data_IF_974139852894
#
_entry.id   IF_974139852894
#
_cell.length_a   1.000
_cell.length_b   1.000
_cell.length_c   1.000
_cell.angle_alpha   90.00
_cell.angle_beta   90.00
_cell.angle_gamma   90.00
#
_symmetry.space_group_name_H-M   'P 1'
#
loop_
_entity.id
_entity.type
_entity.pdbx_description
1 polymer ?
#
# COMPACT_ATOMS: atom_id res chain seq x y z
N UNK A 1 64.69 26.44 71.19
CA UNK A 1 64.35 25.58 70.19
C UNK A 1 63.62 26.12 69.20
N UNK A 2 63.59 25.98 68.46
CA UNK A 2 63.26 25.15 67.29
C UNK A 2 61.86 24.79 66.48
N UNK A 3 61.21 24.56 65.76
CA UNK A 3 61.29 24.53 64.26
C UNK A 3 59.77 24.92 64.14
N UNK A 4 59.73 25.36 62.59
CA UNK A 4 59.81 25.36 61.09
C UNK A 4 58.55 23.99 61.21
N UNK A 5 58.14 24.96 59.81
CA UNK A 5 57.03 24.22 58.74
C UNK A 5 56.05 23.63 58.51
N UNK A 6 55.15 23.58 57.98
CA UNK A 6 53.98 23.06 57.10
C UNK A 6 52.44 23.49 56.38
N UNK A 7 52.69 24.40 55.29
CA UNK A 7 51.63 24.27 53.84
C UNK A 7 50.85 22.60 54.14
N UNK A 8 49.44 22.92 53.17
CA UNK A 8 49.13 22.32 52.31
C UNK A 8 47.69 22.43 52.41
N UNK A 9 46.94 23.41 51.20
CA UNK A 9 46.32 23.79 50.32
C UNK A 9 45.47 21.90 50.02
N UNK A 10 44.40 21.30 50.06
CA UNK A 10 44.12 20.72 48.86
C UNK A 10 42.83 21.43 48.67
N UNK A 11 43.06 21.57 47.36
CA UNK A 11 41.47 21.79 46.63
C UNK A 11 40.98 20.60 45.97
N UNK A 12 40.05 20.03 46.66
CA UNK A 12 39.24 18.69 45.87
C UNK A 12 39.03 19.51 44.73
N UNK A 13 39.74 18.45 43.71
CA UNK A 13 39.54 18.55 42.12
C UNK A 13 37.76 18.18 41.91
N UNK A 14 37.36 18.91 41.50
CA UNK A 14 35.95 18.07 40.41
C UNK A 14 36.78 17.47 39.21
N UNK A 15 36.55 15.97 39.74
CA UNK A 15 36.74 14.97 38.83
C UNK A 15 35.53 15.33 37.78
N UNK A 16 36.06 16.05 36.18
CA UNK A 16 35.63 16.37 35.22
C UNK A 16 34.99 15.22 34.38
N UNK A 17 33.56 15.35 34.75
CA UNK A 17 32.77 13.66 33.90
C UNK A 17 33.02 14.25 32.21
N UNK A 18 34.38 14.42 31.38
CA UNK A 18 34.50 14.59 30.21
C UNK A 18 33.98 13.39 29.94
N UNK A 19 34.58 12.29 29.87
CA UNK A 19 33.95 11.30 29.41
C UNK A 19 32.25 10.65 29.17
N UNK A 20 31.63 11.18 30.00
CA UNK A 20 30.13 11.20 30.40
C UNK A 20 29.45 12.28 29.60
N UNK A 21 30.06 13.69 29.59
CA UNK A 21 29.71 14.12 28.65
C UNK A 21 30.16 14.68 27.60
N UNK A 22 30.93 14.13 26.66
CA UNK A 22 31.48 13.27 25.14
C UNK A 22 30.61 12.63 24.97
N UNK A 23 30.17 10.85 25.75
CA UNK A 23 29.40 10.13 25.00
C UNK A 23 27.88 10.69 25.15
N UNK A 24 27.29 11.85 25.79
CA UNK A 24 26.24 12.51 26.12
C UNK A 24 26.03 13.36 24.77
N UNK A 25 27.46 14.00 24.72
CA UNK A 25 27.09 15.06 23.23
C UNK A 25 27.46 14.18 22.35
N UNK A 26 27.30 13.48 22.10
CA UNK A 26 27.56 12.45 20.79
C UNK A 26 26.24 11.67 20.82
N UNK A 27 25.75 11.02 21.91
CA UNK A 27 24.14 11.18 21.92
C UNK A 27 23.37 12.40 21.80
N UNK A 28 23.16 13.47 21.53
CA UNK A 28 22.79 14.30 21.17
C UNK A 28 22.68 14.51 19.94
N UNK A 29 24.04 14.67 19.29
CA UNK A 29 24.64 14.98 18.16
C UNK A 29 24.05 13.55 17.02
N UNK A 30 24.06 12.43 17.52
CA UNK A 30 23.43 11.52 16.87
C UNK A 30 22.16 11.34 16.59
N UNK A 31 21.30 11.99 17.71
CA UNK A 31 19.80 12.09 17.88
C UNK A 31 19.17 13.49 17.34
N UNK A 32 19.94 14.54 17.30
CA UNK A 32 20.02 15.84 16.38
C UNK A 32 20.21 15.49 14.79
N UNK A 33 21.57 14.58 14.88
CA UNK A 33 21.61 13.88 13.64
C UNK A 33 20.23 13.19 12.61
N UNK A 34 19.61 12.37 13.48
CA UNK A 34 18.09 11.58 13.31
C UNK A 34 16.97 12.56 12.71
N UNK A 35 17.29 13.70 13.89
CA UNK A 35 15.61 14.70 13.96
C UNK A 35 15.93 16.15 12.79
N UNK A 36 16.87 15.86 12.30
CA UNK A 36 17.07 16.94 11.07
C UNK A 36 15.87 16.64 9.75
N UNK A 37 15.25 17.65 9.97
CA UNK A 37 13.27 17.47 10.07
C UNK A 37 13.59 17.37 8.26
N UNK A 38 12.00 17.19 7.76
CA UNK A 38 11.90 17.03 6.50
C UNK A 38 11.96 18.48 5.69
N UNK A 39 12.41 18.58 4.51
CA UNK A 39 11.87 20.08 3.87
C UNK A 39 10.72 20.71 3.90
N UNK A 40 9.63 19.73 4.59
CA UNK A 40 8.68 20.08 4.41
C UNK A 40 7.62 20.80 5.80
N UNK A 41 8.69 20.73 6.65
CA UNK A 41 8.09 21.08 8.02
C UNK A 41 7.65 20.34 8.55
N UNK A 42 7.37 18.89 8.69
CA UNK A 42 6.70 17.98 9.00
C UNK A 42 7.28 17.00 10.03
N UNK A 43 6.46 17.26 11.32
CA UNK A 43 7.01 16.07 12.20
C UNK A 43 7.65 14.83 12.33
N UNK A 44 8.30 14.42 12.46
CA UNK A 44 8.90 12.88 12.86
C UNK A 44 7.61 11.37 12.72
N UNK A 45 6.46 12.17 13.77
CA UNK A 45 5.53 11.10 14.19
C UNK A 45 4.14 11.30 12.71
N UNK A 46 4.42 12.46 12.12
CA UNK A 46 3.54 12.91 10.68
C UNK A 46 3.84 11.86 9.20
N UNK A 47 5.40 11.68 9.88
CA UNK A 47 6.14 11.54 8.48
C UNK A 47 5.96 9.95 8.54
N UNK A 48 5.91 9.26 9.76
CA UNK A 48 5.54 8.10 10.35
C UNK A 48 4.16 7.40 9.66
N UNK A 49 3.61 8.28 10.36
CA UNK A 49 1.90 8.24 10.19
C UNK A 49 1.60 8.00 8.10
N UNK A 50 2.06 9.20 8.03
CA UNK A 50 2.04 9.07 6.40
C UNK A 50 2.39 7.70 6.15
N UNK A 51 4.16 7.17 6.39
CA UNK A 51 4.55 6.42 5.74
C UNK A 51 3.22 4.53 6.05
N UNK A 52 3.09 4.61 7.89
CA UNK A 52 2.11 3.20 7.68
C UNK A 52 0.95 3.44 7.11
N UNK A 53 0.10 4.57 6.71
CA UNK A 53 -0.86 4.81 5.75
C UNK A 53 -0.36 4.15 4.18
N UNK A 54 0.20 5.03 3.67
CA UNK A 54 0.95 4.14 2.69
C UNK A 54 1.06 2.78 1.91
N UNK A 55 1.91 2.39 2.87
CA UNK A 55 2.08 0.63 2.87
C UNK A 55 0.91 -0.17 3.05
N UNK A 56 -0.16 0.33 3.81
CA UNK A 56 -1.60 -0.27 4.09
C UNK A 56 -2.31 -0.55 3.12
N UNK A 57 -2.25 0.70 2.34
CA UNK A 57 -3.05 1.07 1.19
C UNK A 57 -2.73 0.54 -0.19
N UNK A 58 -0.75 0.23 -0.44
CA UNK A 58 -0.74 -0.52 -1.18
C UNK A 58 -0.75 -1.77 -1.14
N UNK A 59 -0.88 -2.69 -0.05
CA UNK A 59 -0.85 -3.87 -0.09
C UNK A 59 -2.60 -4.07 -0.67
N UNK A 60 -3.25 -3.59 -0.16
CA UNK A 60 -4.73 -3.61 -0.29
C UNK A 60 -5.17 -3.39 -2.04
N UNK A 61 -4.73 -2.27 -2.22
CA UNK A 61 -4.61 -1.62 -3.44
C UNK A 61 -3.79 -3.17 -4.65
N UNK A 62 -3.13 -3.35 -4.33
CA UNK A 62 -2.35 -4.75 -4.79
C UNK A 62 -3.28 -5.91 -4.81
N UNK A 63 -3.87 -6.21 -3.86
CA UNK A 63 -5.22 -7.33 -4.00
C UNK A 63 -6.07 -7.01 -5.06
N UNK A 64 -6.67 -5.68 -4.71
CA UNK A 64 -7.36 -5.21 -5.64
C UNK A 64 -7.39 -5.34 -7.49
N UNK A 65 -5.74 -4.82 -7.33
CA UNK A 65 -5.44 -5.17 -8.81
C UNK A 65 -4.99 -6.46 -9.72
N UNK A 66 -4.64 -7.16 -8.37
CA UNK A 66 -4.47 -8.62 -8.80
C UNK A 66 -6.02 -9.28 -9.19
N UNK A 67 -6.42 -9.17 -8.50
CA UNK A 67 -8.02 -9.73 -8.63
C UNK A 67 -9.05 -9.29 -9.83
N UNK A 68 -8.63 -8.06 -10.27
CA UNK A 68 -8.97 -7.31 -11.52
C UNK A 68 -8.44 -7.64 -12.75
N UNK A 69 -6.79 -8.04 -12.90
CA UNK A 69 -6.09 -8.93 -13.83
C UNK A 69 -6.64 -9.98 -13.79
N UNK A 70 -6.30 -10.85 -12.42
CA UNK A 70 -6.83 -12.32 -12.95
C UNK A 70 -8.15 -12.53 -13.83
N UNK A 71 -8.77 -11.77 -13.27
CA UNK A 71 -10.26 -11.51 -13.77
C UNK A 71 -10.42 -11.80 -15.30
N UNK A 72 -9.52 -10.39 -15.54
CA UNK A 72 -9.72 -10.32 -17.22
C UNK A 72 -8.48 -11.37 -18.32
N UNK A 73 -7.04 -11.68 -17.51
CA UNK A 73 -6.51 -12.89 -17.85
C UNK A 73 -7.34 -13.75 -18.12
N UNK A 74 -8.01 -14.38 -17.15
CA UNK A 74 -9.09 -15.36 -16.64
C UNK A 74 -10.03 -15.54 -17.89
N UNK A 75 -10.47 -14.36 -18.55
CA UNK A 75 -11.47 -14.05 -19.10
C UNK A 75 -10.56 -14.68 -20.48
N UNK A 76 -9.98 -14.26 -21.41
CA UNK A 76 -8.89 -14.01 -22.63
C UNK A 76 -8.30 -15.76 -22.65
N UNK A 77 -8.07 -16.12 -21.60
CA UNK A 77 -7.63 -17.71 -21.54
C UNK A 77 -9.38 -18.74 -21.74
N UNK A 78 -9.85 -18.25 -20.98
CA UNK A 78 -11.49 -19.18 -21.49
C UNK A 78 -12.36 -18.79 -22.56
N UNK A 79 -11.62 -17.72 -23.33
CA UNK A 79 -12.13 -17.30 -24.72
C UNK A 79 -11.38 -17.74 -25.57
N UNK A 80 -10.23 -17.86 -25.68
CA UNK A 80 -9.10 -18.78 -26.46
C UNK A 80 -9.54 -20.30 -26.41
N UNK A 81 -9.62 -20.86 -25.33
CA UNK A 81 -10.23 -22.44 -25.49
C UNK A 81 -11.40 -22.47 -25.68
N UNK A 82 -12.56 -21.47 -25.98
CA UNK A 82 -13.69 -21.49 -26.56
C UNK A 82 -13.94 -21.44 -28.04
N UNK A 83 -12.92 -21.47 -28.77
CA UNK A 83 -12.66 -21.35 -30.10
C UNK A 83 -12.36 -23.01 -30.49
N UNK A 84 -12.20 -23.50 -29.72
CA UNK A 84 -12.69 -25.37 -29.91
C UNK A 84 -13.98 -25.74 -29.55
N UNK A 85 -15.11 -24.85 -29.23
CA UNK A 85 -15.60 -25.61 -28.95
C UNK A 85 -17.22 -25.62 -30.61
N UNK A 86 -16.94 -26.54 -31.37
CA UNK A 86 -17.60 -26.35 -32.59
C UNK A 86 -19.38 -26.04 -32.43
N UNK A 87 -19.57 -26.38 -30.92
CA UNK A 87 -21.58 -26.21 -30.82
C UNK A 87 -21.33 -24.68 -30.90
N UNK A 88 -22.64 -24.00 -31.48
CA UNK A 88 -23.11 -22.92 -31.43
C UNK A 88 -23.10 -22.59 -30.02
N UNK A 89 -24.22 -23.10 -29.60
CA UNK A 89 -24.95 -22.77 -28.95
C UNK A 89 -24.29 -23.39 -27.17
N UNK A 90 -23.33 -24.12 -27.03
CA UNK A 90 -22.34 -24.31 -25.69
C UNK A 90 -21.88 -23.52 -26.05
N UNK A 91 -20.90 -22.88 -26.58
CA UNK A 91 -19.90 -21.83 -27.28
C UNK A 91 -20.39 -20.52 -26.44
N UNK A 92 -21.54 -20.27 -27.10
CA UNK A 92 -22.28 -19.13 -26.29
C UNK A 92 -22.83 -19.37 -25.14
N UNK A 93 -23.45 -20.16 -24.61
CA UNK A 93 -23.33 -20.25 -23.21
C UNK A 93 -21.82 -20.16 -22.13
N UNK A 94 -20.75 -20.50 -23.00
CA UNK A 94 -19.63 -20.40 -22.35
C UNK A 94 -19.40 -19.20 -22.37
N UNK A 95 -19.27 -18.57 -22.94
CA UNK A 95 -18.89 -16.47 -23.75
C UNK A 95 -19.85 -15.72 -22.34
N UNK A 96 -21.26 -16.18 -22.45
CA UNK A 96 -22.24 -15.62 -21.68
C UNK A 96 -21.12 -15.78 -20.36
N UNK A 97 -21.30 -16.94 -19.91
CA UNK A 97 -20.37 -17.36 -18.09
C UNK A 97 -19.34 -16.30 -17.77
N UNK A 98 -18.47 -16.62 -18.86
CA UNK A 98 -16.83 -16.01 -18.99
C UNK A 98 -17.48 -14.14 -18.69
N UNK A 99 -18.19 -13.83 -19.14
CA UNK A 99 -18.59 -12.01 -19.44
C UNK A 99 -18.99 -11.82 -17.86
N UNK A 100 -20.14 -13.12 -17.57
CA UNK A 100 -20.77 -13.13 -15.92
C UNK A 100 -19.85 -12.78 -15.24
N UNK A 101 -19.14 -13.82 -14.83
CA UNK A 101 -17.57 -13.84 -13.74
C UNK A 101 -17.03 -12.85 -13.56
N UNK A 102 -16.30 -11.94 -14.25
CA UNK A 102 -16.09 -11.24 -14.75
C UNK A 102 -16.89 -9.60 -14.37
N UNK A 103 -18.16 -9.05 -14.78
CA UNK A 103 -18.90 -8.37 -14.41
C UNK A 103 -19.83 -8.74 -13.13
N UNK A 104 -19.50 -9.77 -12.26
CA UNK A 104 -19.87 -10.10 -11.11
C UNK A 104 -18.75 -9.13 -10.33
N UNK A 105 -17.49 -8.99 -10.36
CA UNK A 105 -16.58 -8.25 -9.33
C UNK A 105 -17.23 -6.90 -9.27
N UNK A 106 -18.14 -5.81 -10.29
CA UNK A 106 -18.88 -4.59 -10.32
C UNK A 106 -19.78 -4.29 -9.70
N UNK A 107 -20.34 -5.67 -9.45
CA UNK A 107 -21.22 -5.79 -8.48
C UNK A 107 -20.92 -6.07 -6.99
N UNK A 108 -19.68 -6.67 -6.61
CA UNK A 108 -19.25 -6.41 -5.34
C UNK A 108 -18.13 -5.44 -4.93
N UNK A 109 -18.80 -4.33 -4.61
CA UNK A 109 -17.99 -2.59 -4.37
C UNK A 109 -17.01 -3.07 -3.31
N UNK A 110 -17.22 -3.92 -2.23
CA UNK A 110 -15.70 -4.62 -1.31
C UNK A 110 -14.54 -5.05 -2.28
N UNK A 111 -14.48 -5.60 -3.79
CA UNK A 111 -13.28 -6.31 -4.30
C UNK A 111 -12.87 -5.09 -4.81
N UNK A 112 -13.92 -4.07 -5.69
CA UNK A 112 -13.41 -3.22 -6.19
C UNK A 112 -13.47 -1.67 -6.00
N UNK A 113 -12.67 -1.14 -5.05
CA UNK A 113 -12.47 0.01 -4.77
C UNK A 113 -12.81 0.77 -5.59
N UNK A 114 -13.62 1.65 -5.67
CA UNK A 114 -14.04 3.23 -6.99
C UNK A 114 -13.24 4.24 -6.30
N UNK A 115 -12.28 4.51 -7.38
CA UNK A 115 -10.98 5.49 -7.03
C UNK A 115 -11.14 6.59 -8.03
N UNK A 116 -11.95 7.65 -7.72
CA UNK A 116 -12.10 8.73 -8.71
C UNK A 116 -10.92 9.27 -9.25
N UNK A 117 -11.27 9.42 -10.78
CA UNK A 117 -9.81 10.09 -11.32
C UNK A 117 -9.18 10.97 -11.11
N UNK A 118 -7.62 11.85 -10.99
CA UNK A 118 -6.92 12.54 -10.39
C UNK A 118 -7.79 13.58 -11.52
N UNK A 119 -7.70 15.11 -10.77
CA UNK A 119 -8.10 16.32 -10.99
C UNK A 119 -7.09 17.00 -11.67
N UNK A 120 -7.31 18.00 -12.98
CA UNK A 120 -6.37 18.41 -13.33
C UNK A 120 -5.89 18.87 -12.60
N UNK A 121 -5.88 20.00 -11.35
CA UNK A 121 -5.02 20.73 -10.68
C UNK A 121 -4.59 19.72 -9.09
N UNK A 122 -4.91 19.07 -9.36
CA UNK A 122 -4.25 17.94 -8.13
C UNK A 122 -3.41 17.47 -8.44
N UNK A 123 -2.66 17.49 -7.37
CA UNK A 123 -0.87 17.48 -7.18
C UNK A 123 -0.94 15.96 -6.87
N UNK A 124 0.24 14.48 -7.69
CA UNK A 124 0.33 13.38 -7.12
C UNK A 124 0.74 13.10 -5.82
N UNK A 125 1.17 13.61 -4.93
CA UNK A 125 0.86 12.75 -3.31
C UNK A 125 -0.50 13.53 -2.69
N UNK A 126 -1.06 14.70 -3.60
CA UNK A 126 -2.85 14.69 -3.13
C UNK A 126 -3.86 13.43 -3.17
N UNK A 127 -3.57 13.35 -4.90
CA UNK A 127 -4.22 12.09 -5.42
C UNK A 127 -4.47 10.87 -4.47
N UNK A 128 -3.02 10.54 -4.51
CA UNK A 128 -2.68 9.29 -3.50
C UNK A 128 -2.95 9.42 -1.95
N UNK A 129 -2.65 10.74 -1.35
CA UNK A 129 -3.42 10.62 -0.17
C UNK A 129 -4.97 10.52 -0.48
N UNK A 130 -5.94 11.20 -0.96
CA UNK A 130 -7.27 10.98 -1.35
C UNK A 130 -7.91 9.81 -1.53
N UNK A 131 -6.58 9.16 -2.37
CA UNK A 131 -6.97 7.03 -2.84
C UNK A 131 -6.60 6.34 -1.39
N UNK A 132 -5.67 7.05 -0.58
CA UNK A 132 -5.90 6.30 1.08
C UNK A 132 -6.95 6.30 1.50
N UNK A 133 -7.80 7.87 1.70
CA UNK A 133 -8.67 8.16 2.64
C UNK A 133 -9.92 7.35 2.18
N UNK A 134 -10.13 7.20 0.71
CA UNK A 134 -11.55 6.59 0.35
C UNK A 134 -11.50 4.98 0.51
N UNK A 135 -9.74 4.46 0.30
CA UNK A 135 -9.74 2.86 0.79
C UNK A 135 -10.58 2.89 2.10
N UNK A 136 -9.44 3.61 3.45
CA UNK A 136 -10.10 2.96 4.70
C UNK A 136 -11.23 3.58 4.89
N UNK A 137 -12.13 4.31 4.21
CA UNK A 137 -13.68 4.55 4.65
C UNK A 137 -14.23 2.90 4.08
N UNK A 138 -13.79 2.51 2.82
CA UNK A 138 -14.43 1.32 2.04
C UNK A 138 -13.76 0.43 2.88
N UNK A 139 -13.00 -0.01 3.76
CA UNK A 139 -12.80 -0.84 4.86
C UNK A 139 -13.47 -0.92 5.67
N UNK A 140 -13.67 -0.23 6.43
CA UNK A 140 -15.12 -0.06 7.43
C UNK A 140 -17.06 -0.18 7.07
N UNK A 141 -17.15 -0.32 6.14
CA UNK A 141 -18.03 -0.78 5.31
C UNK A 141 -18.26 -2.17 4.91
N UNK A 142 -17.11 -2.72 4.90
CA UNK A 142 -16.88 -4.06 4.14
C UNK A 142 -16.64 -5.10 4.73
N UNK A 143 -16.26 -4.95 6.20
CA UNK A 143 -16.45 -5.59 7.74
C UNK A 143 -18.04 -5.47 8.04
N UNK A 144 -18.37 -6.37 7.99
CA UNK A 144 -19.29 -7.00 8.72
C UNK A 144 -19.43 -5.85 10.32
N UNK A 145 -19.89 -5.59 10.65
CA UNK A 145 -20.24 -5.58 12.36
C UNK A 145 -19.14 -6.06 12.96
N UNK A 146 -17.89 -5.41 12.83
CA UNK A 146 -16.80 -5.49 13.62
C UNK A 146 -17.05 -5.52 15.46
N UNK A 147 -17.34 -6.71 15.82
CA UNK A 147 -17.22 -6.48 17.64
C UNK A 147 -15.72 -6.29 17.73
N UNK A 148 -16.19 -5.28 19.39
CA UNK A 148 -15.26 -4.52 20.02
C UNK A 148 -14.59 -5.64 20.40
N UNK A 149 -14.62 -6.72 20.34
CA UNK A 149 -13.14 -7.49 20.71
C UNK A 149 -12.02 -7.13 19.57
N UNK A 150 -12.11 -7.19 18.86
CA UNK A 150 -10.80 -7.05 17.38
C UNK A 150 -10.23 -6.39 17.66
N UNK A 151 -10.85 -5.00 17.49
CA UNK A 151 -10.29 -3.68 17.65
C UNK A 151 -9.40 -3.26 18.52
N UNK A 152 -9.90 -4.51 20.14
CA UNK A 152 -9.09 -4.42 21.11
C UNK A 152 -8.03 -5.16 20.93
N UNK A 153 -7.96 -6.28 20.15
CA UNK A 153 -6.88 -7.08 19.72
C UNK A 153 -5.97 -6.20 18.91
N UNK A 154 -6.66 -5.24 17.86
CA UNK A 154 -5.10 -5.01 16.85
C UNK A 154 -4.77 -3.82 18.26
N UNK A 155 -5.29 -2.90 19.25
CA UNK A 155 -4.93 -2.31 19.52
C UNK A 155 -4.07 -2.71 20.61
N UNK A 156 -4.40 -3.58 21.18
CA UNK A 156 -2.81 -4.38 22.12
C UNK A 156 -2.10 -4.94 21.32
N UNK A 157 -1.65 -5.29 20.30
CA UNK A 157 -1.44 -5.86 19.39
C UNK A 157 -0.22 -4.53 18.68
N UNK A 158 -0.27 -3.65 18.13
CA UNK A 158 -0.08 -2.06 18.37
C UNK A 158 1.00 -1.63 19.21
N UNK A 159 0.11 -1.82 20.65
CA UNK A 159 1.33 -1.44 21.72
C UNK A 159 1.82 -2.26 22.03
N UNK A 160 1.63 -3.83 22.43
CA UNK A 160 2.94 -4.79 22.00
C UNK A 160 3.61 -4.61 21.27
N UNK A 161 3.80 -4.01 20.15
CA UNK A 161 4.50 -4.49 18.85
C UNK A 161 5.48 -2.77 19.34
N UNK A 162 4.83 -1.54 19.61
CA UNK A 162 5.41 -0.80 20.12
C UNK A 162 6.33 -0.70 21.62
N UNK A 163 5.94 -1.28 22.20
CA UNK A 163 6.61 -1.81 23.59
C UNK A 163 7.73 -2.85 23.73
N UNK A 164 7.77 -3.43 22.48
CA UNK A 164 8.93 -4.77 21.69
C UNK A 164 10.13 -4.16 21.65
N UNK A 165 9.79 -2.21 21.06
CA UNK A 165 10.42 -1.88 19.91
C UNK A 165 11.76 -1.00 20.89
N UNK A 166 10.74 -0.66 21.81
CA UNK A 166 11.37 0.05 23.06
C UNK A 166 12.31 -0.53 23.86
N UNK A 167 11.85 -1.94 24.00
CA UNK A 167 12.36 -2.77 25.37
C UNK A 167 13.98 -3.43 24.48
N UNK A 168 14.30 -2.78 23.50
CA UNK A 168 15.83 -3.26 22.51
C UNK A 168 17.02 -2.46 23.29
N UNK A 169 17.18 -1.58 24.26
CA UNK A 169 18.21 -1.14 24.62
C UNK A 169 18.87 -2.35 25.79
N UNK A 170 19.45 -3.50 25.34
CA UNK A 170 20.38 -4.41 25.85
C UNK A 170 21.08 -4.68 24.82
N UNK A 171 22.38 -4.02 25.54
CA UNK A 171 23.78 -3.79 24.82
C UNK A 171 24.18 -5.18 24.48
N UNK A 172 23.98 -6.52 24.76
CA UNK A 172 24.79 -7.27 24.91
C UNK A 172 24.70 -8.54 24.33
N UNK A 173 23.92 -8.00 22.78
CA UNK A 173 23.43 -9.19 22.16
C UNK A 173 23.87 -9.11 20.50
N UNK A 174 24.32 -9.42 20.07
CA UNK A 174 24.82 -9.30 18.33
C UNK A 174 23.47 -9.43 17.59
N UNK A 175 23.24 -8.57 16.71
CA UNK A 175 22.14 -8.29 15.51
C UNK A 175 21.64 -9.07 14.36
N UNK A 176 21.07 -10.88 14.67
CA UNK A 176 20.93 -11.54 13.95
C UNK A 176 19.44 -11.24 13.30
N UNK A 177 18.99 -10.67 12.23
CA UNK A 177 17.27 -10.54 11.73
C UNK A 177 16.97 -9.16 12.12
N UNK A 178 17.74 -8.10 11.23
CA UNK A 178 16.90 -6.91 10.71
C UNK A 178 15.31 -6.69 10.47
N UNK A 179 14.88 -7.32 11.26
CA UNK A 179 13.41 -6.11 10.52
C UNK A 179 13.28 -5.27 10.94
N UNK A 180 13.60 -4.94 9.46
CA UNK A 180 13.66 -2.67 9.48
C UNK A 180 12.80 -2.03 10.19
N UNK A 181 12.89 -1.83 11.89
CA UNK A 181 11.66 -0.98 12.37
C UNK A 181 11.93 0.41 11.74
N UNK A 182 10.62 0.65 11.30
CA UNK A 182 10.87 2.44 11.07
C UNK A 182 11.12 3.17 12.22
N UNK A 183 11.13 2.70 13.36
CA UNK A 183 11.95 3.70 14.36
C UNK A 183 13.08 3.86 14.21
N UNK A 184 14.03 3.16 14.12
CA UNK A 184 15.13 2.77 13.57
C UNK A 184 15.77 3.96 12.63
N UNK A 185 14.66 4.24 11.84
CA UNK A 185 15.09 5.30 10.64
C UNK A 185 15.19 6.67 10.93
N UNK A 186 15.94 7.23 10.46
CA UNK A 186 15.98 8.87 10.56
C UNK A 186 14.23 9.23 9.71
N UNK A 187 14.11 11.02 10.34
CA UNK A 187 12.89 11.40 9.67
C UNK A 187 13.16 11.52 8.16
N UNK A 188 14.34 12.03 7.37
CA UNK A 188 14.55 11.91 6.14
C UNK A 188 14.51 10.60 5.50
N UNK A 189 15.36 9.69 5.97
CA UNK A 189 14.87 8.29 5.45
C UNK A 189 13.28 8.11 5.33
N UNK A 190 12.77 8.30 6.00
CA UNK A 190 11.48 8.03 6.12
C UNK A 190 10.53 8.30 5.26
N UNK A 191 10.59 9.64 5.05
CA UNK A 191 10.48 11.09 4.19
C UNK A 191 9.79 10.64 2.65
N UNK A 192 12.17 9.79 2.45
CA UNK A 192 12.28 9.32 1.29
C UNK A 192 11.75 8.34 0.66
N UNK A 193 11.23 7.27 1.47
CA UNK A 193 10.38 5.98 1.57
C UNK A 193 9.08 6.26 0.88
N UNK A 194 8.39 7.56 1.64
CA UNK A 194 6.90 8.05 1.57
C UNK A 194 7.23 8.57 0.11
N UNK A 195 7.78 9.65 -0.21
CA UNK A 195 8.14 9.79 -1.79
C UNK A 195 8.21 8.55 -2.71
N UNK A 196 9.28 8.10 -2.40
CA UNK A 196 9.25 6.52 -3.75
C UNK A 196 7.53 5.64 -3.52
N UNK A 197 6.83 5.68 -2.65
CA UNK A 197 6.00 4.95 -2.23
C UNK A 197 4.79 5.52 -2.85
N UNK A 198 4.65 7.26 -2.65
CA UNK A 198 3.51 7.62 -2.91
C UNK A 198 3.74 7.80 -4.68
N UNK A 199 4.61 7.51 -5.24
CA UNK A 199 5.26 7.26 -6.68
C UNK A 199 4.49 6.08 -7.61
N UNK A 200 5.14 5.02 -6.49
CA UNK A 200 4.72 3.57 -6.83
C UNK A 200 3.32 3.76 -6.47
N UNK A 201 2.80 4.00 -5.74
CA UNK A 201 1.13 3.53 -5.58
C UNK A 201 0.73 4.63 -6.41
N UNK A 202 0.58 5.55 -7.35
CA UNK A 202 0.26 6.15 -7.98
C UNK A 202 0.36 5.68 -9.84
N UNK A 203 1.40 4.68 -9.95
CA UNK A 203 1.42 4.30 -10.88
C UNK A 203 0.58 2.62 -10.87
N UNK A 204 0.65 2.33 -9.86
CA UNK A 204 -0.69 1.17 -9.52
C UNK A 204 -1.98 1.57 -9.77
N UNK A 205 -2.23 2.68 -9.05
CA UNK A 205 -3.74 3.61 -9.09
C UNK A 205 -4.01 3.95 -10.44
N UNK A 206 -2.83 4.06 -11.40
CA UNK A 206 -3.39 3.95 -12.71
C UNK A 206 -3.48 2.48 -13.62
N UNK A 207 -2.77 1.58 -13.25
CA UNK A 207 -3.13 0.28 -13.79
C UNK A 207 -4.46 -0.23 -13.34
N UNK A 208 -4.24 0.10 -11.76
CA UNK A 208 -5.73 -0.61 -11.20
C UNK A 208 -7.04 0.47 -12.36
N UNK A 209 -7.37 1.81 -12.43
CA UNK A 209 -7.94 2.23 -12.83
C UNK A 209 -8.45 2.20 -14.35
N UNK A 210 -7.09 1.41 -14.92
CA UNK A 210 -7.44 0.73 -16.87
C UNK A 210 -7.72 -0.33 -16.34
N UNK A 211 -7.83 -1.64 -15.91
CA UNK A 211 -8.71 -2.45 -15.97
C UNK A 211 -9.86 -2.50 -15.04
N UNK A 212 -10.37 -1.28 -13.92
CA UNK A 212 -11.88 -1.34 -13.86
C UNK A 212 -12.05 -0.57 -14.58
N UNK A 213 -11.64 -0.16 -15.41
CA UNK A 213 -12.87 0.78 -16.53
C UNK A 213 -13.48 -0.38 -17.31
N UNK A 214 -12.32 -1.18 -17.59
CA UNK A 214 -12.52 -2.11 -19.11
C UNK A 214 -13.83 -3.34 -17.90
N UNK A 215 -14.14 -3.78 -16.57
CA UNK A 215 -14.56 -4.67 -16.01
C UNK A 215 -16.19 -3.89 -16.57
N UNK A 216 -16.04 -2.19 -16.18
CA UNK A 216 -17.47 -1.54 -15.56
C UNK A 216 -17.61 -1.17 -17.17
N UNK A 217 -17.43 -1.21 -18.14
CA UNK A 217 -17.21 -1.19 -19.90
C UNK A 217 -18.12 -2.10 -20.25
N UNK A 218 -16.99 -3.51 -20.29
CA UNK A 218 -18.45 -4.99 -19.98
C UNK A 218 -19.16 -5.21 -19.46
N UNK A 219 -19.52 -4.41 -18.32
CA UNK A 219 -20.82 -4.57 -17.70
C UNK A 219 -22.06 -3.98 -18.40
N UNK A 220 -21.66 -2.98 -18.92
CA UNK A 220 -22.46 -1.62 -19.46
C UNK A 220 -23.11 -2.47 -21.03
N UNK A 221 -21.72 -2.86 -21.69
CA UNK A 221 -22.14 -3.42 -23.02
C UNK A 221 -22.87 -4.83 -22.80
N UNK A 222 -22.76 -5.74 -22.14
CA UNK A 222 -23.26 -6.83 -21.96
C UNK A 222 -24.63 -6.84 -21.18
N UNK A 223 -25.04 -5.69 -20.61
CA UNK A 223 -26.29 -5.23 -20.01
C UNK A 223 -27.16 -5.12 -21.38
N UNK A 224 -26.19 -4.16 -21.79
CA UNK A 224 -27.25 -3.74 -23.12
C UNK A 224 -27.34 -4.39 -24.41
N UNK A 225 -26.48 -5.72 -23.99
CA UNK A 225 -26.27 -6.13 -25.44
C UNK A 225 -27.89 -7.82 -24.83
N UNK A 226 -28.31 -7.58 -24.01
CA UNK A 226 -29.27 -8.46 -23.47
C UNK A 226 -31.02 -8.30 -24.36
N UNK A 227 -31.36 -6.93 -24.90
CA UNK A 227 -31.98 -6.92 -25.49
C UNK A 227 -31.99 -7.26 -27.27
N UNK A 228 -31.13 -7.66 -27.43
CA UNK A 228 -30.85 -8.72 -28.67
C UNK A 228 -31.04 -10.00 -28.87
N UNK A 229 -31.68 -10.63 -29.87
CA UNK A 229 -31.53 -12.21 -30.04
C UNK A 229 -30.19 -12.91 -29.91
N UNK A 230 -30.69 -14.38 -30.15
CA UNK A 230 -29.22 -15.06 -29.37
C UNK A 230 -28.24 -14.75 -30.78
N UNK A 231 -28.77 -14.56 -31.98
CA UNK A 231 -27.46 -14.62 -33.45
C UNK A 231 -26.71 -13.08 -32.76
N UNK A 232 -27.53 -12.30 -32.90
CA UNK A 232 -26.94 -11.27 -32.73
C UNK A 232 -25.77 -10.94 -31.36
N UNK A 233 -26.49 -10.91 -30.72
CA UNK A 233 -25.94 -11.19 -29.13
C UNK A 233 -24.63 -12.03 -28.96
N UNK A 234 -24.69 -13.35 -29.62
CA UNK A 234 -23.69 -14.11 -30.11
C UNK A 234 -22.49 -13.27 -30.52
N UNK A 235 -22.79 -12.41 -31.59
CA UNK A 235 -21.28 -11.77 -32.21
C UNK A 235 -21.22 -10.66 -31.33
N UNK A 236 -21.49 -10.11 -30.86
CA UNK A 236 -21.19 -8.98 -29.29
C UNK A 236 -20.45 -9.78 -28.64
N UNK A 237 -21.10 -10.68 -27.80
CA UNK A 237 -20.53 -11.22 -26.58
C UNK A 237 -18.92 -11.41 -27.05
N UNK A 238 -18.07 -12.25 -28.42
CA UNK A 238 -16.99 -12.38 -29.25
C UNK A 238 -16.27 -11.00 -28.93
N UNK A 239 -16.80 -10.07 -29.24
CA UNK A 239 -16.60 -8.93 -29.87
C UNK A 239 -16.18 -7.53 -28.63
N UNK A 240 -17.06 -7.48 -27.80
CA UNK A 240 -16.79 -7.39 -26.21
C UNK A 240 -15.63 -7.76 -26.16
N UNK A 241 -15.60 -9.27 -26.23
CA UNK A 241 -14.45 -9.76 -25.16
C UNK A 241 -12.80 -9.69 -26.20
N UNK A 242 -13.01 -9.80 -27.41
CA UNK A 242 -11.51 -9.05 -28.21
C UNK A 242 -11.47 -7.62 -28.07
N UNK A 243 -12.43 -7.10 -27.31
CA UNK A 243 -12.08 -5.44 -27.81
C UNK A 243 -11.25 -5.52 -26.13
N UNK A 244 -11.63 -5.89 -25.20
CA UNK A 244 -10.75 -6.05 -23.71
C UNK A 244 -9.26 -6.46 -24.48
N UNK A 245 -8.96 -7.97 -25.04
CA UNK A 245 -7.72 -8.40 -25.64
C UNK A 245 -7.07 -7.44 -25.89
N UNK A 246 -7.68 -5.95 -27.04
CA UNK A 246 -6.88 -5.15 -27.50
C UNK A 246 -6.86 -4.03 -26.99
N UNK A 247 -7.24 -3.67 -26.06
CA UNK A 247 -6.63 -2.50 -25.17
C UNK A 247 -6.06 -2.45 -24.97
N UNK A 248 -5.00 -1.21 -24.66
CA UNK A 248 -3.97 -0.91 -24.48
C UNK A 248 -3.57 -1.03 -22.66
N UNK A 249 -4.58 -0.56 -21.92
CA UNK A 249 -4.73 -1.07 -20.80
C UNK A 249 -4.51 -2.05 -19.86
N UNK A 250 -5.38 -3.00 -21.18
CA UNK A 250 -5.08 -4.84 -20.92
C UNK A 250 -3.63 -5.58 -21.63
N UNK A 251 -3.17 -5.01 -22.73
CA UNK A 251 -2.08 -5.56 -22.75
C UNK A 251 -0.47 -5.02 -22.28
N UNK A 252 -0.53 -4.06 -21.72
CA UNK A 252 0.36 -3.49 -20.76
C UNK A 252 0.63 -4.79 -19.34
N UNK A 253 -0.45 -4.99 -19.18
CA UNK A 253 -0.73 -5.98 -17.65
C UNK A 253 -0.49 -7.47 -18.04
N UNK A 254 -1.33 -7.56 -19.15
CA UNK A 254 -1.31 -9.54 -20.08
C UNK A 254 0.70 -9.76 -19.73
N UNK A 255 1.65 -8.81 -19.88
CA UNK A 255 2.52 -9.17 -20.39
C UNK A 255 3.73 -9.15 -18.59
N UNK A 256 3.26 -8.77 -17.75
CA UNK A 256 3.62 -7.83 -16.55
C UNK A 256 4.04 -9.83 -15.98
N UNK A 257 5.30 -10.16 -16.03
CA UNK A 257 5.64 -11.27 -15.12
C UNK A 257 5.26 -11.57 -13.76
N UNK A 258 4.40 -12.34 -13.44
CA UNK A 258 4.15 -13.09 -12.16
C UNK A 258 5.16 -13.15 -11.57
#
# INVERSE_FOLDING_TARGET
MNRLVGDSEVEGHGSTNLVGKFTQSVRRIVQDVKDEGTTSGATKEEVIETNERLRAVRVRMDESYDTAKKALVGLMTKYNESKNVHNVFQRYTLLKSMIKDVTRLETQYWTLVDIPKQEKQETVPAFVLRACSIMEKTQKSGEGVKTSTRLAEEAVEKKERIERLESKFNPDQSPKNILVSTADMTTSQIDGENTQMTNDLYRLLKKYSGLRNLIRQLKTEYTNAKIYPMVIRYSMLKDMIKDIMLHPDYMEVCHEVD
#
